data_IF_091449030624
#
_entry.id   IF_091449030624
#
_cell.length_a   1.000
_cell.length_b   1.000
_cell.length_c   1.000
_cell.angle_alpha   90.00
_cell.angle_beta   90.00
_cell.angle_gamma   90.00
#
_symmetry.space_group_name_H-M   'P 1'
#
loop_
_entity.id
_entity.type
_entity.pdbx_description
1 polymer ?
#
# COMPACT_ATOMS: atom_id res chain seq x y z
N UNK A 1 -21.76 9.95 -10.79
CA UNK A 1 -20.21 9.77 -11.08
C UNK A 1 -19.87 7.90 -11.24
N UNK A 2 -19.32 7.35 -12.21
CA UNK A 2 -18.75 6.56 -11.73
C UNK A 2 -18.00 6.06 -11.20
N UNK A 3 -18.00 4.83 -10.62
CA UNK A 3 -16.46 5.01 -9.10
C UNK A 3 -15.12 4.56 -10.02
N UNK A 4 -14.03 4.84 -9.96
CA UNK A 4 -12.75 4.17 -10.72
C UNK A 4 -12.81 2.78 -10.04
N UNK A 5 -11.98 2.27 -10.76
CA UNK A 5 -11.84 0.58 -10.30
C UNK A 5 -11.40 0.46 -8.91
N UNK A 6 -10.56 1.51 -8.60
CA UNK A 6 -10.02 1.44 -7.04
C UNK A 6 -10.75 1.38 -6.04
N UNK A 7 -11.60 2.43 -5.55
CA UNK A 7 -13.08 3.05 -4.77
C UNK A 7 -13.76 1.55 -4.98
N UNK A 8 -14.20 1.04 -6.16
CA UNK A 8 -15.17 0.12 -6.42
C UNK A 8 -14.22 -1.75 -5.77
N UNK A 9 -13.27 -1.80 -5.77
CA UNK A 9 -12.37 -2.80 -5.32
C UNK A 9 -12.18 -2.50 -3.61
N UNK A 10 -12.15 -1.25 -3.36
CA UNK A 10 -12.11 -1.29 -1.78
C UNK A 10 -13.16 -1.42 -1.08
N UNK A 11 -14.61 -0.92 -1.94
CA UNK A 11 -15.88 -1.24 -0.88
C UNK A 11 -16.30 -2.69 -0.99
N UNK A 12 -15.78 -3.29 -2.21
CA UNK A 12 -16.15 -4.73 -2.34
C UNK A 12 -15.00 -5.61 -1.03
N UNK A 13 -14.24 -4.98 -0.84
CA UNK A 13 -13.44 -6.08 0.32
C UNK A 13 -13.45 -5.35 1.43
N UNK A 14 -14.36 -4.43 1.63
CA UNK A 14 -14.50 -3.74 2.92
C UNK A 14 -15.72 -3.26 2.66
N UNK A 15 -16.78 -4.08 3.20
CA UNK A 15 -18.36 -4.11 2.68
C UNK A 15 -18.59 -3.32 3.87
N UNK A 16 -17.99 -3.60 5.25
CA UNK A 16 -18.40 -2.82 6.55
C UNK A 16 -18.03 -1.22 6.50
N UNK A 17 -16.91 -1.19 5.01
CA UNK A 17 -16.75 0.33 5.48
C UNK A 17 -17.25 1.48 4.09
N UNK A 18 -17.41 2.48 4.69
CA UNK A 18 -17.82 3.27 3.50
C UNK A 18 -16.85 4.45 2.99
N UNK A 19 -16.77 3.67 1.63
CA UNK A 19 -15.70 4.52 0.17
C UNK A 19 -16.17 5.39 -0.08
N UNK A 20 -15.38 7.04 -0.26
CA UNK A 20 -16.27 8.03 -0.87
C UNK A 20 -15.04 8.62 -1.78
N UNK A 21 -15.23 9.39 -2.49
CA UNK A 21 -14.75 9.83 -3.83
C UNK A 21 -14.75 11.28 -3.76
N UNK A 22 -14.05 12.35 -3.75
CA UNK A 22 -14.08 13.40 -4.18
C UNK A 22 -13.09 14.73 -3.81
N UNK A 23 -12.73 15.41 -4.81
CA UNK A 23 -11.60 16.23 -5.13
C UNK A 23 -10.93 16.76 -4.12
N UNK A 24 -11.84 17.34 -3.62
CA UNK A 24 -11.37 18.24 -2.62
C UNK A 24 -11.72 17.70 -1.32
N UNK A 25 -10.49 16.75 -0.47
CA UNK A 25 -10.82 16.15 0.46
C UNK A 25 -11.77 16.50 2.06
N UNK A 26 -11.22 17.90 2.43
CA UNK A 26 -12.50 18.62 3.18
C UNK A 26 -13.65 18.72 3.10
N UNK A 27 -13.83 19.28 1.61
CA UNK A 27 -15.52 19.87 1.47
C UNK A 27 -16.29 18.19 1.22
N UNK A 28 -15.61 17.50 0.55
CA UNK A 28 -16.47 15.81 0.93
C UNK A 28 -16.52 15.40 2.14
N UNK A 29 -15.70 15.40 2.76
CA UNK A 29 -15.64 14.78 4.42
C UNK A 29 -16.92 15.45 4.87
N UNK A 30 -17.09 17.08 5.06
CA UNK A 30 -17.65 17.58 5.75
C UNK A 30 -19.63 17.26 5.18
N UNK A 31 -19.59 17.24 3.54
CA UNK A 31 -21.01 16.62 3.13
C UNK A 31 -20.91 14.70 3.20
N UNK A 32 -20.27 14.12 3.86
CA UNK A 32 -20.77 12.96 4.07
C UNK A 32 -20.59 12.52 4.73
N UNK A 33 -20.24 13.45 6.24
CA UNK A 33 -20.64 13.21 7.33
C UNK A 33 -21.99 13.61 7.84
N UNK A 34 -21.83 14.80 7.41
CA UNK A 34 -23.70 14.90 7.40
C UNK A 34 -24.58 14.13 6.80
N UNK A 35 -24.19 13.28 5.59
CA UNK A 35 -24.92 12.22 4.95
C UNK A 35 -25.38 11.00 5.64
N UNK A 36 -24.32 10.78 5.86
CA UNK A 36 -24.56 9.63 6.70
C UNK A 36 -24.38 9.47 8.41
N UNK A 37 -24.48 10.86 8.53
CA UNK A 37 -24.82 11.18 10.05
C UNK A 37 -24.01 10.56 10.97
N UNK A 38 -23.07 10.70 10.56
CA UNK A 38 -21.14 10.16 10.91
C UNK A 38 -21.43 10.45 13.01
N UNK A 39 -20.94 9.12 13.44
CA UNK A 39 -21.25 9.55 14.98
C UNK A 39 -20.01 9.77 15.32
N UNK A 40 -19.62 10.72 16.58
CA UNK A 40 -18.69 11.33 17.05
C UNK A 40 -17.40 10.68 17.08
N UNK A 41 -17.64 9.46 17.12
CA UNK A 41 -16.38 8.36 17.37
C UNK A 41 -16.11 7.58 16.41
N UNK A 42 -16.32 7.90 14.88
CA UNK A 42 -15.63 7.60 13.98
C UNK A 42 -14.62 7.30 13.40
N UNK A 43 -13.80 6.39 12.73
CA UNK A 43 -12.51 6.83 11.84
C UNK A 43 -12.62 6.89 10.84
N UNK A 44 -12.41 7.92 10.60
CA UNK A 44 -12.02 8.60 8.83
C UNK A 44 -10.31 7.99 8.39
N UNK A 45 -10.57 7.50 6.83
CA UNK A 45 -9.15 6.78 6.77
C UNK A 45 -8.83 7.50 5.71
N UNK A 46 -7.67 8.22 4.78
CA UNK A 46 -7.62 9.31 4.06
C UNK A 46 -6.27 7.94 3.40
N UNK A 47 -6.99 7.76 1.96
CA UNK A 47 -5.96 6.97 1.35
C UNK A 47 -4.87 8.10 0.41
N UNK A 48 -3.82 7.88 0.43
CA UNK A 48 -2.37 8.86 -0.37
C UNK A 48 -3.10 10.25 0.22
N UNK A 49 -3.35 10.25 1.70
CA UNK A 49 -3.22 11.29 1.93
C UNK A 49 -2.13 12.21 2.57
N UNK A 50 -0.64 11.59 2.73
CA UNK A 50 0.00 12.66 3.78
C UNK A 50 0.39 13.97 2.59
N UNK A 51 0.60 14.02 1.47
CA UNK A 51 0.99 15.21 1.00
C UNK A 51 -0.37 15.99 0.72
N UNK A 52 -1.90 15.88 1.54
CA UNK A 52 -2.77 16.82 1.72
C UNK A 52 -2.76 17.57 3.07
N UNK A 53 -1.67 18.52 2.98
CA UNK A 53 -1.19 19.39 4.51
C UNK A 53 -2.53 19.88 4.99
N UNK A 54 -3.82 20.60 4.02
CA UNK A 54 -4.66 21.13 4.25
C UNK A 54 -5.37 20.74 5.45
N UNK A 55 -6.03 19.60 4.83
CA UNK A 55 -6.50 18.69 6.16
C UNK A 55 -5.96 17.71 7.16
N UNK A 56 -6.49 18.77 8.47
CA UNK A 56 -5.87 17.99 9.61
C UNK A 56 -5.83 16.59 9.99
N UNK A 57 -5.15 15.66 10.55
CA UNK A 57 -5.19 14.42 10.81
C UNK A 57 -5.14 14.05 12.69
N UNK A 58 -5.78 13.48 13.09
CA UNK A 58 -5.01 13.13 14.20
C UNK A 58 -3.96 12.24 14.39
N UNK A 59 -3.68 11.14 12.79
CA UNK A 59 -2.60 10.28 13.10
C UNK A 59 -2.05 10.21 11.66
N UNK A 60 -0.77 10.23 11.50
CA UNK A 60 -0.06 10.18 9.98
C UNK A 60 0.63 8.72 10.11
N UNK A 61 0.54 8.14 8.92
CA UNK A 61 0.88 6.72 8.79
C UNK A 61 1.27 6.35 7.29
N UNK A 62 2.70 6.32 7.69
CA UNK A 62 3.67 6.59 6.39
C UNK A 62 4.12 5.71 5.73
N UNK A 63 3.82 5.10 4.33
CA UNK A 63 4.12 3.43 4.17
C UNK A 63 5.94 3.97 3.21
N UNK A 64 6.65 3.29 3.64
CA UNK A 64 7.64 3.36 3.01
C UNK A 64 8.21 1.99 1.78
N UNK A 65 8.36 1.94 0.69
CA UNK A 65 8.29 0.67 0.00
C UNK A 65 9.66 -0.27 0.04
N UNK A 66 9.53 -0.87 0.81
CA UNK A 66 11.37 -1.59 1.21
C UNK A 66 12.15 -2.08 -0.55
N UNK A 67 10.89 -2.39 -1.69
CA UNK A 67 11.72 -3.08 -2.33
C UNK A 67 12.37 -1.44 -3.45
N UNK A 68 11.84 -0.29 -3.11
CA UNK A 68 12.40 0.87 -3.71
C UNK A 68 13.47 1.96 -2.99
N UNK A 69 13.03 1.58 -1.36
CA UNK A 69 13.83 3.14 -0.74
C UNK A 69 15.10 3.07 -0.86
N UNK A 70 15.75 1.74 -0.98
CA UNK A 70 17.29 1.54 -1.21
C UNK A 70 18.01 2.70 -2.32
N UNK A 71 16.93 2.81 -3.20
CA UNK A 71 17.71 3.10 -4.66
C UNK A 71 17.17 4.58 -4.67
N UNK A 72 15.88 4.80 -4.27
CA UNK A 72 15.14 5.66 -4.04
C UNK A 72 15.65 6.85 -3.57
N UNK A 73 16.78 8.34 -4.36
CA UNK A 73 17.10 8.98 -3.76
C UNK A 73 16.58 10.74 -3.96
N UNK A 74 16.20 10.44 -4.82
CA UNK A 74 15.74 11.91 -6.08
C UNK A 74 14.11 12.32 -5.75
N UNK A 75 13.46 13.38 -5.66
CA UNK A 75 12.25 13.83 -6.28
C UNK A 75 12.17 13.67 -7.70
N UNK A 76 10.30 13.78 -7.83
CA UNK A 76 10.00 13.75 -9.20
C UNK A 76 10.98 15.02 -9.85
N UNK A 77 11.17 14.83 -10.78
CA UNK A 77 11.23 14.13 -11.74
C UNK A 77 12.43 13.20 -11.78
N UNK A 78 13.40 13.39 -11.39
CA UNK A 78 14.85 12.83 -11.35
C UNK A 78 14.57 11.33 -10.96
N UNK A 79 13.84 11.04 -9.65
CA UNK A 79 13.40 9.83 -8.96
C UNK A 79 11.96 10.28 -8.73
N UNK A 80 11.37 8.91 -7.76
CA UNK A 80 9.90 8.74 -7.73
C UNK A 80 9.59 9.36 -6.20
N UNK A 81 10.17 10.17 -5.44
CA UNK A 81 9.94 10.58 -4.39
C UNK A 81 8.71 11.83 -4.64
N UNK A 82 7.80 12.00 -3.93
CA UNK A 82 6.87 13.09 -4.35
C UNK A 82 7.52 14.02 -2.93
N UNK A 83 8.31 13.97 -1.97
CA UNK A 83 8.74 14.52 -1.22
C UNK A 83 9.65 13.98 -0.21
N UNK A 84 10.29 14.98 0.06
CA UNK A 84 12.13 14.50 0.66
C UNK A 84 11.77 13.41 1.73
N UNK A 85 12.83 12.71 1.96
CA UNK A 85 12.79 11.69 3.24
C UNK A 85 12.37 12.39 4.32
N UNK A 86 13.05 13.54 4.79
CA UNK A 86 12.99 14.40 6.15
C UNK A 86 11.32 15.03 5.79
N UNK A 87 10.67 15.06 5.12
CA UNK A 87 9.15 15.16 5.74
C UNK A 87 8.58 13.74 6.51
N UNK A 88 9.27 12.53 6.35
CA UNK A 88 8.78 12.27 7.56
C UNK A 88 8.86 11.86 9.30
N UNK A 89 9.73 13.50 9.33
CA UNK A 89 9.48 14.30 10.68
C UNK A 89 7.93 14.30 11.29
N UNK A 90 7.23 14.81 9.67
CA UNK A 90 5.64 14.51 9.87
C UNK A 90 4.58 13.41 10.51
N UNK A 91 5.73 12.05 10.39
CA UNK A 91 4.52 10.84 10.65
C UNK A 91 4.68 10.39 12.02
N UNK A 92 3.25 9.70 12.44
CA UNK A 92 3.52 9.50 13.91
C UNK A 92 4.37 8.09 14.03
N UNK A 93 3.99 7.49 12.71
CA UNK A 93 4.41 6.23 12.41
C UNK A 93 5.11 5.74 10.94
N UNK A 94 6.14 4.67 10.95
CA UNK A 94 6.28 4.60 9.32
C UNK A 94 6.31 3.24 9.28
N UNK A 95 5.53 2.89 8.09
CA UNK A 95 5.51 1.57 7.95
C UNK A 95 6.24 0.74 6.70
N UNK A 96 7.23 0.02 6.99
CA UNK A 96 7.89 -0.69 5.78
C UNK A 96 7.35 -2.04 5.20
N UNK A 97 6.54 -1.67 3.85
CA UNK A 97 6.09 -2.14 3.38
C UNK A 97 6.97 -2.93 2.34
N UNK A 98 5.98 -4.27 2.39
CA UNK A 98 6.77 -5.41 1.27
C UNK A 98 8.54 -5.65 1.58
N UNK A 99 8.42 -5.49 3.25
CA UNK A 99 9.57 -6.09 4.54
C UNK A 99 10.22 -6.74 3.70
N UNK A 100 11.50 -6.97 3.64
CA UNK A 100 12.43 -7.84 3.90
C UNK A 100 13.91 -7.68 4.57
N UNK A 101 14.26 -9.07 5.29
CA UNK A 101 15.30 -8.46 6.57
C UNK A 101 16.90 -7.93 5.58
N UNK A 102 16.87 -8.19 4.06
CA UNK A 102 17.96 -7.50 3.30
C UNK A 102 18.09 -6.11 3.73
N UNK A 103 17.08 -5.36 3.83
CA UNK A 103 16.61 -3.76 4.24
C UNK A 103 16.67 -3.32 5.64
N UNK A 104 17.18 -4.22 6.58
CA UNK A 104 16.70 -3.87 7.99
C UNK A 104 17.94 -2.89 8.49
N UNK A 105 19.03 -2.72 7.77
CA UNK A 105 20.08 -1.77 7.63
C UNK A 105 19.72 -0.29 7.67
N UNK A 106 18.71 -0.05 6.18
CA UNK A 106 18.32 0.67 5.94
C UNK A 106 16.95 1.30 7.27
N UNK A 107 16.18 0.46 7.45
CA UNK A 107 14.99 0.94 8.60
C UNK A 107 15.76 1.03 9.86
N UNK A 108 16.54 0.86 10.54
CA UNK A 108 17.47 0.81 11.73
C UNK A 108 18.02 2.55 11.65
N UNK A 109 18.28 3.14 10.43
CA UNK A 109 19.08 4.09 9.97
C UNK A 109 17.69 5.05 9.61
N UNK A 110 16.85 5.05 9.12
CA UNK A 110 15.20 5.60 9.25
C UNK A 110 15.23 5.70 10.83
N UNK A 111 15.01 5.30 11.45
CA UNK A 111 14.46 4.43 12.81
C UNK A 111 15.43 5.55 13.65
N UNK A 112 16.90 5.74 13.79
CA UNK A 112 17.85 6.29 14.47
C UNK A 112 17.63 8.10 14.30
N UNK A 113 17.57 8.41 13.03
CA UNK A 113 17.46 9.36 12.13
C UNK A 113 16.18 10.36 12.82
N UNK A 114 14.92 9.78 12.67
CA UNK A 114 13.50 10.17 13.00
C UNK A 114 13.06 9.47 14.43
N UNK A 115 13.53 9.01 15.05
CA UNK A 115 12.93 8.57 16.86
C UNK A 115 11.58 8.10 16.10
N UNK A 116 11.15 7.64 15.71
CA UNK A 116 10.03 6.89 14.83
C UNK A 116 9.47 5.82 14.92
N UNK A 117 8.71 5.32 15.96
CA UNK A 117 8.01 3.96 16.10
C UNK A 117 7.94 2.90 14.41
N UNK A 118 8.64 2.09 14.14
CA UNK A 118 8.40 1.17 13.11
C UNK A 118 7.73 0.15 12.83
N UNK A 119 6.61 0.40 11.77
CA UNK A 119 6.22 -1.43 11.58
C UNK A 119 6.60 -1.94 10.40
N UNK A 120 6.87 -3.28 10.44
CA UNK A 120 7.63 -3.97 9.34
C UNK A 120 6.53 -5.18 9.08
N UNK A 121 5.81 -4.67 7.53
CA UNK A 121 4.92 -5.35 6.84
C UNK A 121 5.46 -6.29 5.46
N UNK A 122 5.03 -7.23 5.52
CA UNK A 122 5.17 -8.39 4.00
C UNK A 122 3.63 -8.65 3.96
N UNK A 123 3.54 -9.01 2.50
CA UNK A 123 2.73 -9.55 1.91
C UNK A 123 3.16 -11.04 1.85
N UNK A 124 2.24 -12.08 1.89
CA UNK A 124 2.72 -13.67 1.38
C UNK A 124 1.28 -14.25 0.66
N UNK A 125 1.17 -14.27 -0.15
CA UNK A 125 0.12 -14.98 -0.81
C UNK A 125 -0.59 -16.46 -0.22
N UNK A 126 -2.16 -15.98 0.17
CA UNK A 126 -2.16 -17.47 1.20
C UNK A 126 -3.35 -18.35 0.20
N UNK A 127 -3.43 -17.70 -1.32
CA UNK A 127 -4.53 -18.09 -2.07
C UNK A 127 -4.15 -17.91 -3.52
N UNK A 128 -4.25 -18.63 -4.26
CA UNK A 128 -4.29 -18.78 -5.66
C UNK A 128 -5.76 -18.32 -6.62
N UNK A 129 -6.46 -17.94 -6.90
CA UNK A 129 -7.82 -17.71 -7.56
C UNK A 129 -7.52 -17.91 -8.97
N UNK A 130 -8.23 -19.31 -9.09
CA UNK A 130 -8.78 -19.07 -10.67
C UNK A 130 -9.76 -18.19 -11.24
N UNK A 131 -9.96 -18.49 -12.83
CA UNK A 131 -10.82 -17.70 -13.31
C UNK A 131 -12.48 -17.67 -12.83
N UNK A 132 -12.98 -18.93 -12.73
CA UNK A 132 -14.46 -19.30 -11.89
C UNK A 132 -14.27 -18.74 -10.42
N UNK A 133 -12.92 -17.95 -9.68
CA UNK A 133 -13.14 -17.93 -8.39
C UNK A 133 -13.12 -18.74 -7.88
N UNK A 134 -12.73 -19.93 -7.66
CA UNK A 134 -11.71 -20.97 -7.07
C UNK A 134 -10.75 -21.06 -6.72
N UNK A 135 -10.65 -21.34 -5.12
CA UNK A 135 -9.40 -21.12 -4.19
C UNK A 135 -8.55 -22.37 -4.51
N UNK A 136 -7.43 -21.73 -4.93
CA UNK A 136 -5.99 -23.38 -4.63
C UNK A 136 -5.49 -22.54 -3.71
N UNK A 137 -4.72 -23.53 -3.25
CA UNK A 137 -3.31 -23.08 -2.51
C UNK A 137 -1.83 -22.87 -3.39
N UNK A 138 -1.60 -21.68 -3.50
CA UNK A 138 0.17 -21.43 -4.28
C UNK A 138 0.58 -22.07 -4.28
N UNK A 139 0.96 -23.41 -3.66
CA UNK A 139 1.85 -24.33 -3.77
C UNK A 139 1.84 -25.05 -4.87
N UNK A 140 0.48 -25.38 -5.92
CA UNK A 140 0.18 -26.00 -6.38
C UNK A 140 1.49 -25.32 -8.26
N UNK A 141 1.63 -24.56 -7.46
CA UNK A 141 2.82 -23.93 -8.74
C UNK A 141 3.93 -24.70 -8.56
N UNK A 142 4.38 -25.17 -7.75
CA UNK A 142 5.89 -26.04 -7.31
C UNK A 142 6.04 -27.04 -8.72
N UNK A 143 7.35 -27.19 -9.21
CA UNK A 143 7.19 -27.78 -10.38
C UNK A 143 6.44 -28.04 -11.83
N UNK A 144 6.18 -27.18 -11.63
CA UNK A 144 4.70 -26.26 -12.60
C UNK A 144 5.50 -25.81 -13.56
N UNK A 145 5.78 -25.47 -14.98
CA UNK A 145 5.93 -24.66 -15.65
C UNK A 145 4.82 -23.93 -15.56
N UNK A 146 4.93 -22.09 -15.71
CA UNK A 146 3.75 -21.12 -15.50
C UNK A 146 4.63 -19.83 -16.10
N UNK A 147 2.96 -19.91 -16.80
CA UNK A 147 3.50 -18.26 -17.72
C UNK A 147 2.53 -17.26 -17.13
N UNK A 148 3.56 -16.44 -16.93
CA UNK A 148 2.69 -15.14 -15.72
C UNK A 148 2.76 -13.85 -16.33
N UNK A 149 1.47 -13.19 -16.89
CA UNK A 149 1.95 -11.48 -16.95
C UNK A 149 0.73 -10.78 -15.62
N UNK A 150 1.69 -9.46 -15.95
CA UNK A 150 1.10 -7.99 -14.59
C UNK A 150 0.95 -7.21 -15.29
N UNK A 151 -0.45 -6.41 -15.04
CA UNK A 151 0.05 -4.68 -15.43
C UNK A 151 0.12 -3.85 -14.43
N UNK A 152 0.63 -4.22 -13.32
CA UNK A 152 0.80 -3.22 -12.09
C UNK A 152 2.39 -2.70 -12.48
N UNK A 153 2.58 -1.51 -11.70
CA UNK A 153 3.84 -0.39 -11.64
C UNK A 153 4.83 -0.83 -11.63
N UNK A 154 4.78 -2.30 -10.60
CA UNK A 154 6.35 -3.13 -10.56
C UNK A 154 5.98 -4.39 -10.71
N UNK A 155 6.11 -4.72 -11.60
CA UNK A 155 5.85 -5.79 -11.84
C UNK A 155 7.09 -7.02 -12.37
N UNK A 156 8.18 -6.50 -11.17
CA UNK A 156 9.22 -7.61 -10.49
C UNK A 156 9.00 -8.17 -9.13
N UNK A 157 8.01 -7.44 -8.62
CA UNK A 157 7.14 -7.68 -6.90
C UNK A 157 6.41 -9.10 -7.26
N UNK A 158 5.33 -9.15 -8.72
CA UNK A 158 4.77 -10.04 -8.77
C UNK A 158 5.74 -11.51 -9.45
N UNK A 159 6.56 -11.21 -10.41
CA UNK A 159 7.39 -12.36 -10.40
C UNK A 159 8.13 -12.80 -9.47
N UNK A 160 8.95 -12.41 -8.28
CA UNK A 160 9.42 -12.72 -7.35
C UNK A 160 8.61 -13.50 -6.22
N UNK A 161 7.46 -12.87 -6.18
CA UNK A 161 6.38 -13.44 -5.63
C UNK A 161 6.15 -15.09 -5.87
N UNK A 162 6.13 -15.01 -6.91
CA UNK A 162 5.80 -16.55 -7.85
C UNK A 162 6.62 -17.36 -7.63
N UNK A 163 7.99 -16.80 -7.76
CA UNK A 163 9.22 -17.55 -7.82
C UNK A 163 9.37 -18.26 -5.84
N UNK A 164 9.07 -17.63 -4.83
CA UNK A 164 8.86 -18.35 -3.76
C UNK A 164 7.69 -19.69 -3.58
N UNK A 165 6.97 -20.01 -4.74
CA UNK A 165 6.32 -21.17 -4.96
C UNK A 165 7.71 -22.38 -5.41
N UNK A 166 8.12 -22.08 -6.02
CA UNK A 166 8.94 -22.85 -6.48
C UNK A 166 8.54 -23.56 -8.24
N UNK A 167 8.67 -22.85 -8.85
CA UNK A 167 7.80 -23.56 -10.35
C UNK A 167 9.06 -23.78 -11.34
N UNK A 168 8.89 -25.21 -11.69
CA UNK A 168 10.03 -25.74 -12.63
C UNK A 168 10.56 -24.69 -13.47
N UNK A 169 9.29 -23.79 -13.84
CA UNK A 169 10.38 -22.36 -15.09
C UNK A 169 9.06 -21.42 -15.11
N UNK A 170 9.36 -20.45 -15.19
CA UNK A 170 8.49 -19.21 -15.20
C UNK A 170 9.18 -18.34 -16.03
N UNK A 171 7.79 -18.15 -17.35
CA UNK A 171 8.21 -17.77 -18.63
C UNK A 171 7.50 -16.42 -18.30
#
# INVERSE_FOLDING_TARGET
>A
MEAGDEPLLLKKHLPFAEVWIGKDRYSSYIHFREELRMRENSIVILDDGFQHHVLERDVDLVLLDSSKISKERFLIPAGNLREPISSLIRADQIIFSKYESSIEKIVQNIQNKFSKEILRFSLEPDKLLSPNLQSDSPKILSGKKVYAFTGIGNPEVFFSMIRKFEPLKLE
#
